data_IF_555637374785
#
_entry.id   IF_555637374785
#
_cell.length_a   1.000
_cell.length_b   1.000
_cell.length_c   1.000
_cell.angle_alpha   90.00
_cell.angle_beta   90.00
_cell.angle_gamma   90.00
#
_symmetry.space_group_name_H-M   'P 1'
#
loop_
_entity.id
_entity.type
_entity.pdbx_description
1 polymer ?
#
# COMPACT_ATOMS: atom_id res chain seq x y z
N UNK A 1 -13.64 -59.32 24.88
CA UNK A 1 -14.74 -57.91 24.64
C UNK A 1 -14.52 -57.59 23.53
N UNK A 2 -15.27 -56.97 22.50
CA UNK A 2 -14.94 -56.45 21.27
C UNK A 2 -15.57 -55.16 22.02
N UNK A 3 -14.50 -53.74 21.19
CA UNK A 3 -14.65 -52.72 21.49
C UNK A 3 -14.08 -51.84 20.21
N UNK A 4 -14.94 -51.74 19.13
CA UNK A 4 -13.81 -50.73 18.16
C UNK A 4 -13.99 -49.21 18.17
N UNK A 5 -13.94 -48.44 17.49
CA UNK A 5 -13.59 -47.12 16.96
C UNK A 5 -13.25 -46.01 17.65
N UNK A 6 -12.51 -45.50 17.11
CA UNK A 6 -12.47 -44.59 16.05
C UNK A 6 -11.06 -43.75 14.97
N UNK A 7 -11.41 -44.12 13.97
CA UNK A 7 -10.61 -43.22 12.74
C UNK A 7 -10.97 -41.26 13.01
N UNK A 8 -10.14 -40.70 13.12
CA UNK A 8 -11.05 -39.52 12.76
C UNK A 8 -9.47 -38.88 12.24
N UNK A 9 -9.51 -38.10 11.27
CA UNK A 9 -8.77 -37.80 10.24
C UNK A 9 -7.81 -36.59 10.75
N UNK A 10 -6.21 -36.25 10.45
CA UNK A 10 -5.50 -35.04 10.80
C UNK A 10 -6.11 -33.69 9.60
N UNK A 11 -7.12 -32.98 10.05
CA UNK A 11 -7.37 -31.72 9.92
C UNK A 11 -6.77 -30.69 7.99
N UNK A 12 -8.40 -30.75 7.34
CA UNK A 12 -8.29 -29.60 6.66
C UNK A 12 -7.18 -28.88 6.55
N UNK A 13 -6.49 -28.37 5.37
CA UNK A 13 -5.91 -27.19 5.36
C UNK A 13 -7.02 -25.83 5.32
N UNK A 14 -6.83 -25.51 6.50
CA UNK A 14 -7.43 -24.24 6.99
C UNK A 14 -6.52 -22.86 6.10
N UNK A 15 -7.48 -22.04 5.53
CA UNK A 15 -6.86 -20.79 4.91
C UNK A 15 -7.32 -20.30 6.43
N UNK A 16 -6.11 -19.54 5.94
CA UNK A 16 -5.62 -19.30 7.42
C UNK A 16 -5.76 -16.90 7.26
N UNK A 17 -6.80 -16.89 6.82
CA UNK A 17 -7.56 -15.69 6.23
C UNK A 17 -7.43 -14.37 7.72
N UNK A 18 -6.78 -15.01 8.66
CA UNK A 18 -6.52 -14.38 10.31
C UNK A 18 -5.33 -12.81 10.41
N UNK A 19 -5.54 -11.97 9.27
CA UNK A 19 -4.95 -10.62 9.68
C UNK A 19 -6.13 -9.71 10.16
N UNK A 20 -6.53 -9.23 11.40
CA UNK A 20 -7.42 -8.55 12.05
C UNK A 20 -7.13 -7.17 11.28
N UNK A 21 -5.98 -6.42 10.72
CA UNK A 21 -6.45 -5.18 9.85
C UNK A 21 -7.11 -5.49 8.87
N UNK A 22 -6.56 -6.50 7.80
CA UNK A 22 -7.07 -6.82 6.36
C UNK A 22 -8.63 -6.96 6.17
N UNK A 23 -8.84 -7.55 7.79
CA UNK A 23 -10.41 -7.92 7.69
C UNK A 23 -11.38 -6.55 7.42
N UNK A 24 -10.82 -5.87 8.13
CA UNK A 24 -11.39 -4.49 8.23
C UNK A 24 -11.10 -3.60 7.27
N UNK A 25 -10.51 -4.26 5.83
CA UNK A 25 -10.76 -3.58 4.53
C UNK A 25 -12.03 -3.29 3.93
N UNK A 26 -12.85 -2.42 3.16
CA UNK A 26 -13.78 -3.17 2.38
C UNK A 26 -13.68 -3.99 1.45
N UNK A 27 -14.43 -5.23 1.21
CA UNK A 27 -14.25 -6.29 0.92
C UNK A 27 -13.68 -5.75 -1.07
N UNK A 28 -14.60 -4.98 -1.31
CA UNK A 28 -14.24 -4.74 -2.76
C UNK A 28 -12.61 -4.33 -2.71
N UNK A 29 -12.29 -2.92 -2.08
CA UNK A 29 -10.88 -2.73 -2.29
C UNK A 29 -10.05 -3.59 -2.02
N UNK A 30 -10.15 -4.73 -0.70
CA UNK A 30 -9.24 -6.20 -0.85
C UNK A 30 -9.45 -6.76 -2.10
N UNK A 31 -10.23 -6.74 -2.57
CA UNK A 31 -10.28 -7.91 -4.03
C UNK A 31 -9.34 -6.95 -5.14
N UNK A 32 -9.43 -5.48 -5.35
CA UNK A 32 -8.67 -5.06 -6.28
C UNK A 32 -7.15 -4.84 -5.66
N UNK A 33 -6.86 -4.56 -4.54
CA UNK A 33 -5.21 -4.70 -4.21
C UNK A 33 -4.86 -6.10 -4.00
N UNK A 34 -5.97 -7.33 -3.93
CA UNK A 34 -5.22 -8.92 -4.30
C UNK A 34 -4.85 -9.01 -6.21
N UNK A 35 -5.72 -8.29 -6.63
CA UNK A 35 -5.64 -7.83 -8.35
C UNK A 35 -4.36 -7.53 -8.78
N UNK A 36 -3.77 -6.28 -7.64
CA UNK A 36 -2.67 -5.70 -8.40
C UNK A 36 -1.39 -6.72 -8.75
N UNK A 37 -0.95 -6.14 -9.94
CA UNK A 37 0.51 -6.71 -10.01
C UNK A 37 1.41 -5.85 -9.63
N UNK A 38 2.31 -6.60 -9.87
CA UNK A 38 3.96 -6.08 -9.56
C UNK A 38 4.57 -4.98 -10.14
N UNK A 39 4.34 -4.99 -11.58
CA UNK A 39 4.77 -3.98 -12.27
C UNK A 39 4.03 -2.15 -12.30
N UNK A 40 2.85 -2.78 -11.52
CA UNK A 40 2.45 -1.43 -11.05
C UNK A 40 3.02 -0.57 -10.42
N UNK A 41 3.25 -1.25 -8.74
CA UNK A 41 4.30 -0.72 -8.28
C UNK A 41 5.37 -0.45 -8.50
N UNK A 42 6.21 -1.10 -9.66
CA UNK A 42 7.19 -1.02 -10.17
C UNK A 42 7.72 0.33 -10.71
N UNK A 43 6.21 0.80 -11.62
CA UNK A 43 6.02 1.61 -12.51
C UNK A 43 5.74 3.18 -11.82
N UNK A 44 4.85 3.06 -10.33
CA UNK A 44 4.73 3.83 -8.99
C UNK A 44 6.26 4.37 -9.06
N UNK A 45 7.46 3.68 -8.85
CA UNK A 45 8.45 3.74 -8.07
C UNK A 45 9.01 4.53 -9.01
N UNK A 46 9.39 4.27 -10.15
CA UNK A 46 9.70 5.18 -11.57
C UNK A 46 8.91 6.14 -11.81
N UNK A 47 8.10 6.48 -11.39
CA UNK A 47 7.19 7.90 -11.24
C UNK A 47 7.92 8.80 -10.44
N UNK A 48 7.39 8.64 -8.94
CA UNK A 48 8.79 8.97 -8.15
C UNK A 48 9.45 9.12 -7.82
N UNK A 49 10.11 8.45 -8.70
CA UNK A 49 11.74 8.90 -8.70
C UNK A 49 12.03 9.39 -10.37
N UNK A 50 11.02 10.04 -10.89
CA UNK A 50 11.57 11.00 -11.89
C UNK A 50 12.13 12.61 -11.89
N UNK A 51 12.45 13.09 -12.44
CA UNK A 51 12.84 14.58 -12.34
C UNK A 51 11.65 15.51 -12.07
N UNK A 52 10.73 15.37 -13.28
CA UNK A 52 9.75 16.21 -13.27
C UNK A 52 8.51 15.99 -12.15
N UNK A 53 8.33 14.74 -11.69
CA UNK A 53 7.38 14.73 -10.38
C UNK A 53 7.93 15.13 -9.12
N UNK A 54 9.86 14.89 -8.94
CA UNK A 54 10.52 15.46 -7.69
C UNK A 54 10.42 16.61 -7.78
N UNK A 55 10.50 17.40 -9.14
CA UNK A 55 10.37 18.99 -9.13
C UNK A 55 8.79 19.61 -8.36
N UNK A 56 8.11 18.70 -8.73
CA UNK A 56 6.68 19.10 -8.82
C UNK A 56 6.44 19.10 -7.24
N UNK A 57 6.87 18.05 -6.76
CA UNK A 57 6.47 17.76 -5.15
C UNK A 57 7.77 19.07 -4.29
N UNK A 58 8.65 19.04 -4.71
CA UNK A 58 9.63 20.37 -4.15
C UNK A 58 8.76 21.63 -4.40
N UNK A 59 8.23 21.96 -5.62
CA UNK A 59 7.66 23.44 -6.20
C UNK A 59 6.61 23.61 -4.73
N UNK A 60 5.60 22.28 -4.78
CA UNK A 60 4.25 22.15 -3.70
C UNK A 60 4.57 22.47 -2.09
N UNK A 61 5.53 21.49 -2.14
CA UNK A 61 6.36 21.15 -0.63
C UNK A 61 7.62 21.46 -0.20
N UNK A 62 8.46 21.72 -0.76
CA UNK A 62 9.52 22.43 -0.65
C UNK A 62 10.78 21.15 -0.20
N UNK A 63 10.44 20.42 -0.31
CA UNK A 63 11.18 19.38 0.04
C UNK A 63 11.35 18.05 -1.01
N UNK A 64 12.06 17.38 -1.85
CA UNK A 64 12.39 16.34 -2.62
C UNK A 64 12.03 15.14 -1.50
N UNK A 65 11.54 14.31 -1.84
CA UNK A 65 10.26 12.89 -1.78
C UNK A 65 11.79 11.69 -1.78
N UNK A 66 12.00 11.34 -0.82
CA UNK A 66 12.66 9.73 -1.36
C UNK A 66 12.45 8.61 -1.54
N UNK A 67 11.02 8.48 -1.94
CA UNK A 67 10.24 7.36 -2.52
C UNK A 67 10.58 6.02 -1.87
N UNK A 68 10.58 6.29 -0.69
CA UNK A 68 10.43 4.79 0.15
C UNK A 68 9.40 4.59 0.34
N UNK A 69 8.21 5.03 -0.04
CA UNK A 69 6.92 3.94 0.79
C UNK A 69 6.72 3.18 -1.21
N UNK A 70 6.61 3.52 -2.01
CA UNK A 70 6.77 2.69 -3.24
C UNK A 70 8.05 1.62 -3.37
N UNK A 71 8.68 2.04 -2.96
CA UNK A 71 10.16 1.07 -2.90
C UNK A 71 9.86 -0.03 -2.43
N UNK A 72 8.85 0.29 -0.61
CA UNK A 72 8.72 -0.49 0.06
C UNK A 72 7.49 -1.83 -0.61
N UNK A 73 6.56 -1.02 -1.00
CA UNK A 73 5.23 -1.72 -1.77
C UNK A 73 6.56 -2.42 -2.98
N UNK A 74 7.02 -2.39 -3.58
CA UNK A 74 7.61 -3.25 -4.72
C UNK A 74 8.39 -4.24 -3.56
N UNK A 75 9.02 -3.99 -2.62
CA UNK A 75 9.73 -5.26 -2.10
C UNK A 75 8.56 -6.20 -1.53
N UNK A 76 7.35 -5.52 -1.28
CA UNK A 76 6.57 -6.36 -0.22
C UNK A 76 5.46 -6.74 -1.28
N UNK A 77 5.23 -6.55 -2.45
CA UNK A 77 4.36 -7.36 -3.45
C UNK A 77 5.97 -8.45 -4.11
N UNK A 78 6.54 -8.36 -4.33
CA UNK A 78 7.55 -9.25 -4.50
C UNK A 78 7.78 -10.79 -3.57
N UNK A 79 7.70 -10.10 -2.18
CA UNK A 79 7.91 -10.81 -1.32
C UNK A 79 6.75 -12.16 -1.46
N UNK A 80 5.48 -11.13 -0.96
CA UNK A 80 4.02 -11.18 -1.47
C UNK A 80 4.34 -12.41 -2.23
N UNK A 81 4.12 -12.23 -3.33
CA UNK A 81 4.23 -13.28 -4.54
C UNK A 81 5.45 -14.49 -4.64
N UNK A 82 6.88 -14.24 -4.05
CA UNK A 82 7.35 -15.27 -3.76
C UNK A 82 7.37 -16.32 -2.94
N UNK A 83 6.96 -15.49 -2.10
CA UNK A 83 6.82 -16.66 -0.40
C UNK A 83 5.49 -16.22 -0.19
N UNK A 84 4.78 -16.13 -0.49
CA UNK A 84 3.11 -16.16 0.15
C UNK A 84 3.28 -14.90 1.63
N UNK A 85 4.13 -14.34 1.78
CA UNK A 85 3.72 -14.13 3.20
C UNK A 85 2.92 -13.44 3.33
N UNK A 86 1.82 -13.60 4.39
CA UNK A 86 0.80 -12.64 4.89
C UNK A 86 1.45 -11.70 5.76
N UNK A 87 2.64 -11.54 6.25
CA UNK A 87 2.66 -10.50 6.46
C UNK A 87 3.29 -9.43 5.56
N UNK A 88 3.85 -9.77 4.54
CA UNK A 88 4.10 -8.78 3.53
C UNK A 88 2.74 -8.15 2.63
N UNK A 89 1.91 -9.10 2.70
CA UNK A 89 0.66 -8.23 1.77
C UNK A 89 -0.26 -7.83 2.92
N UNK A 90 -0.12 -7.74 4.52
CA UNK A 90 -0.81 -6.79 5.15
C UNK A 90 0.20 -5.82 5.37
N UNK A 91 2.16 -5.13 5.20
CA UNK A 91 2.08 -4.20 4.90
C UNK A 91 2.18 -3.34 3.93
N UNK A 92 1.46 -4.42 2.34
CA UNK A 92 1.18 -3.58 1.16
C UNK A 92 0.20 -3.03 1.76
N UNK A 93 -0.86 -3.68 1.83
CA UNK A 93 -2.35 -3.25 1.93
C UNK A 93 -2.29 -2.05 3.03
N UNK A 94 -1.61 -1.86 4.32
CA UNK A 94 -1.67 -0.66 5.13
C UNK A 94 -1.14 0.69 4.20
N UNK A 95 -0.14 0.31 3.54
CA UNK A 95 0.53 1.35 3.12
C UNK A 95 -0.59 1.44 2.10
N UNK A 96 -1.53 0.87 1.00
CA UNK A 96 -2.51 1.15 -0.10
C UNK A 96 -3.82 2.11 1.00
N UNK A 97 -4.21 1.91 1.79
CA UNK A 97 -5.27 2.17 2.62
C UNK A 97 -4.82 3.97 3.14
N UNK A 98 -3.23 3.85 3.94
CA UNK A 98 -3.21 5.10 3.53
C UNK A 98 -2.74 6.03 3.19
N UNK A 99 -2.22 5.71 1.43
CA UNK A 99 -2.71 6.73 0.59
C UNK A 99 -3.93 7.28 0.03
N UNK A 100 -4.63 6.33 -0.11
CA UNK A 100 -6.42 6.96 0.50
C UNK A 100 -6.70 7.78 1.28
N UNK A 101 -6.23 7.42 2.33
CA UNK A 101 -6.59 8.90 3.86
C UNK A 101 -5.96 9.60 3.84
N UNK A 102 -4.71 9.76 3.02
CA UNK A 102 -3.69 11.17 2.42
C UNK A 102 -3.52 11.48 1.69
N UNK A 103 -4.77 11.43 0.73
CA UNK A 103 -5.15 12.08 -0.17
C UNK A 103 -5.46 13.85 0.06
N UNK A 104 -5.99 14.32 1.40
CA UNK A 104 -6.00 15.21 1.99
C UNK A 104 -4.23 15.59 1.82
N UNK A 105 -4.03 16.49 1.45
CA UNK A 105 -2.62 16.85 0.96
C UNK A 105 -1.83 17.49 2.12
N UNK A 106 -0.42 17.47 2.60
CA UNK A 106 0.18 18.17 3.39
C UNK A 106 0.27 20.12 2.90
N UNK A 107 0.28 20.84 3.92
CA UNK A 107 -0.02 22.45 3.78
C UNK A 107 1.34 22.89 2.17
N UNK A 108 0.81 23.32 1.37
CA UNK A 108 1.67 23.65 0.33
C UNK A 108 2.42 25.13 0.76
N UNK A 109 3.69 25.51 0.78
CA UNK A 109 5.16 25.99 0.77
C UNK A 109 4.00 27.20 0.56
N UNK A 110 2.92 27.67 -0.87
CA UNK A 110 2.97 28.78 -1.52
C UNK A 110 1.21 28.74 -0.33
N UNK A 111 0.98 30.26 0.44
CA UNK A 111 -0.13 30.40 0.50
C UNK A 111 -0.77 31.29 -0.49
N UNK A 112 -2.48 30.78 -0.30
CA UNK A 112 -2.97 32.00 -1.24
C UNK A 112 -3.37 33.16 -0.42
N UNK A 113 -2.64 34.43 -2.39
CA UNK A 113 -2.30 35.85 -2.30
C UNK A 113 -3.91 36.15 -2.06
N UNK A 114 -4.51 37.26 -1.16
CA UNK A 114 -5.71 37.19 -1.06
C UNK A 114 -5.88 38.88 -2.56
N UNK A 115 -4.57 39.59 -2.33
CA UNK A 115 -4.84 40.68 -3.12
C UNK A 115 -3.28 41.00 -4.07
N UNK A 116 -3.53 41.39 -5.22
CA UNK A 116 -2.56 41.47 -6.08
C UNK A 116 -1.26 42.24 -5.38
N UNK A 117 -0.12 42.50 -5.71
CA UNK A 117 1.25 43.22 -5.15
C UNK A 117 0.70 44.49 -5.66
N UNK A 118 0.93 45.85 -5.00
CA UNK A 118 0.73 47.16 -5.50
C UNK A 118 1.58 48.03 -6.52
N UNK A 119 2.73 47.02 -6.88
CA UNK A 119 4.07 47.57 -8.04
C UNK A 119 4.26 46.45 -8.90
N UNK A 120 2.41 46.33 -9.64
CA UNK A 120 2.55 45.48 -10.76
C UNK A 120 3.11 46.03 -11.75
#
# INVERSE_FOLDING_TARGET
MASEMKEETPSTSGSSDDSPYISSIPPDRRKQYEKMRCYEFIFATKQCLSSFHQFHKYYIYGQFDDCAIEKQRVKDCFKWRTSKSMEAKENLFKSLEAEQTNMHTPDPVWKYREKPPEDW
#
